data_IF_421494147623
#
_entry.id   IF_421494147623
#
_cell.length_a   1.000
_cell.length_b   1.000
_cell.length_c   1.000
_cell.angle_alpha   90.00
_cell.angle_beta   90.00
_cell.angle_gamma   90.00
#
_symmetry.space_group_name_H-M   'P 1'
#
loop_
_entity.id
_entity.type
_entity.pdbx_description
1 polymer ?
#
# COMPACT_ATOMS: atom_id res chain seq x y z
N UNK A 1 -50.80 -19.42 7.83
CA UNK A 1 -50.46 -20.76 8.07
C UNK A 1 -49.41 -21.05 8.59
N UNK A 2 -49.73 -21.85 9.91
CA UNK A 2 -49.87 -23.16 10.10
C UNK A 2 -48.38 -23.65 10.01
N UNK A 3 -47.86 -24.71 10.65
CA UNK A 3 -48.20 -24.87 12.27
C UNK A 3 -46.64 -24.90 12.54
N UNK A 4 -46.15 -24.90 13.87
CA UNK A 4 -46.47 -25.32 15.57
C UNK A 4 -46.87 -26.69 15.72
N UNK A 5 -45.98 -27.24 16.34
CA UNK A 5 -46.40 -28.16 17.67
C UNK A 5 -45.23 -27.81 18.57
N UNK A 6 -45.89 -28.50 20.18
CA UNK A 6 -44.98 -28.47 21.42
C UNK A 6 -45.41 -29.83 22.13
N UNK A 7 -44.32 -30.21 22.60
CA UNK A 7 -44.81 -31.68 23.58
C UNK A 7 -43.26 -31.36 24.56
N UNK A 8 -43.66 -31.97 25.88
CA UNK A 8 -43.94 -31.28 26.94
C UNK A 8 -43.27 -32.26 28.03
N UNK A 9 -43.39 -31.97 29.80
CA UNK A 9 -42.96 -32.51 30.56
C UNK A 9 -43.51 -33.31 31.53
N UNK A 10 -43.96 -34.21 31.93
CA UNK A 10 -43.95 -33.58 33.56
C UNK A 10 -43.14 -33.91 34.62
N UNK A 11 -43.03 -33.95 36.01
CA UNK A 11 -42.75 -33.74 37.03
C UNK A 11 -42.71 -34.50 38.22
N UNK A 12 -42.21 -35.77 39.14
CA UNK A 12 -42.60 -36.57 39.85
C UNK A 12 -41.54 -36.11 41.28
N UNK A 13 -42.33 -36.80 42.63
CA UNK A 13 -42.47 -36.05 43.82
C UNK A 13 -41.32 -37.01 44.66
N UNK A 14 -41.26 -36.36 45.90
CA UNK A 14 -40.82 -37.14 47.06
C UNK A 14 -40.50 -38.67 47.52
N UNK A 15 -40.06 -38.89 48.01
CA UNK A 15 -39.89 -40.28 48.93
C UNK A 15 -38.76 -39.84 50.37
N UNK A 16 -39.79 -39.96 51.33
CA UNK A 16 -38.17 -39.58 52.71
C UNK A 16 -38.07 -40.90 53.10
N UNK A 17 -36.76 -41.31 53.87
CA UNK A 17 -36.93 -42.59 55.00
C UNK A 17 -35.93 -42.07 55.83
N UNK A 18 -35.80 -42.12 57.54
CA UNK A 18 -35.18 -41.80 58.38
C UNK A 18 -35.07 -42.81 59.25
N UNK A 19 -33.86 -43.89 59.66
CA UNK A 19 -33.29 -44.73 60.46
C UNK A 19 -31.80 -44.53 61.19
N UNK A 20 -31.65 -44.32 61.69
CA UNK A 20 -31.86 -45.02 63.43
C UNK A 20 -31.10 -45.07 64.29
N UNK A 21 -31.36 -44.86 65.83
CA UNK A 21 -30.06 -44.27 66.44
C UNK A 21 -30.27 -45.69 67.97
N UNK A 22 -29.20 -46.13 68.44
CA UNK A 22 -28.18 -45.36 69.39
C UNK A 22 -27.04 -45.52 69.35
N UNK A 23 -25.84 -44.58 69.64
CA UNK A 23 -26.36 -44.57 71.85
C UNK A 23 -25.49 -45.95 71.93
N UNK A 24 -24.50 -45.41 73.27
CA UNK A 24 -24.27 -44.32 74.11
C UNK A 24 -22.97 -43.86 73.60
N UNK A 25 -21.85 -42.78 74.54
CA UNK A 25 -21.91 -42.75 75.72
C UNK A 25 -20.63 -41.50 76.16
N UNK A 26 -21.04 -40.51 76.69
CA UNK A 26 -19.64 -39.41 77.10
C UNK A 26 -18.74 -39.13 78.66
N UNK A 27 -18.05 -38.03 78.34
CA UNK A 27 -17.84 -37.51 79.22
C UNK A 27 -17.86 -35.69 79.36
N UNK A 28 -17.02 -34.86 80.47
CA UNK A 28 -17.07 -33.32 80.11
C UNK A 28 -15.84 -32.39 80.63
N UNK A 29 -15.95 -31.23 80.99
CA UNK A 29 -16.74 -30.06 80.71
C UNK A 29 -15.67 -29.23 79.69
N UNK A 30 -16.32 -28.00 79.83
CA UNK A 30 -15.51 -26.75 79.28
C UNK A 30 -15.23 -26.16 80.67
N UNK A 31 -14.82 -24.75 80.00
CA UNK A 31 -15.57 -22.81 79.47
C UNK A 31 -15.22 -22.23 78.61
N UNK A 32 -15.90 -21.49 78.10
CA UNK A 32 -16.25 -20.14 78.18
C UNK A 32 -15.60 -19.28 76.92
N UNK A 33 -16.04 -18.22 76.98
CA UNK A 33 -17.63 -17.50 77.29
C UNK A 33 -17.72 -16.33 75.88
N UNK A 34 -18.64 -15.75 76.11
CA UNK A 34 -19.74 -14.46 74.78
C UNK A 34 -19.08 -13.32 74.49
N UNK A 35 -19.24 -12.74 73.33
CA UNK A 35 -18.45 -11.68 72.39
C UNK A 35 -17.83 -10.50 72.65
N UNK A 36 -16.97 -10.56 72.07
CA UNK A 36 -16.09 -9.26 72.20
C UNK A 36 -15.63 -8.71 70.69
N UNK A 37 -15.57 -7.16 70.57
CA UNK A 37 -15.60 -6.74 69.24
C UNK A 37 -14.11 -6.74 69.07
N UNK A 38 -14.23 -7.29 67.24
CA UNK A 38 -12.83 -7.01 66.54
C UNK A 38 -11.86 -5.78 67.05
N UNK A 39 -10.63 -5.80 67.14
CA UNK A 39 -9.57 -4.84 67.51
C UNK A 39 -9.44 -3.51 66.73
N UNK A 40 -9.04 -2.72 66.96
CA UNK A 40 -8.96 -1.70 65.79
C UNK A 40 -7.61 -2.14 64.88
N UNK A 41 -7.74 -2.09 63.64
CA UNK A 41 -6.99 -2.43 62.76
C UNK A 41 -5.85 -1.83 62.52
N UNK A 42 -4.54 -2.72 61.85
CA UNK A 42 -3.67 -2.03 62.06
C UNK A 42 -3.11 -0.96 61.04
N UNK A 43 -2.33 0.01 61.55
CA UNK A 43 -2.11 1.46 60.99
C UNK A 43 -1.92 1.07 59.32
N UNK A 44 -2.60 1.59 57.82
CA UNK A 44 -2.03 1.34 57.03
C UNK A 44 -0.57 2.02 56.46
N UNK A 45 -0.34 2.74 57.39
CA UNK A 45 0.91 3.59 57.01
C UNK A 45 2.20 3.14 57.49
N UNK A 46 2.38 2.14 58.40
CA UNK A 46 3.58 1.22 58.98
C UNK A 46 3.32 -0.24 58.78
N UNK A 47 4.36 -1.04 57.91
CA UNK A 47 4.75 -2.52 58.06
C UNK A 47 5.14 -3.08 59.59
N UNK A 48 4.29 -3.55 60.26
CA UNK A 48 5.13 -4.11 61.25
C UNK A 48 5.88 -5.61 61.30
N UNK A 49 5.58 -5.80 60.44
CA UNK A 49 6.60 -7.62 59.94
C UNK A 49 7.05 -7.20 58.60
N UNK A 50 8.13 -7.64 58.76
CA UNK A 50 9.32 -7.62 57.84
C UNK A 50 9.12 -9.34 57.10
N UNK A 51 7.91 -9.57 56.45
CA UNK A 51 7.77 -10.31 55.53
C UNK A 51 8.43 -9.98 54.03
N UNK A 52 9.86 -10.91 54.05
CA UNK A 52 10.92 -10.93 52.71
C UNK A 52 9.96 -11.46 51.23
N UNK A 53 10.68 -11.25 50.37
CA UNK A 53 9.55 -11.25 49.29
C UNK A 53 9.37 -13.14 48.93
N UNK A 54 8.28 -13.40 48.03
CA UNK A 54 7.99 -14.64 48.34
C UNK A 54 6.91 -14.97 47.03
N UNK A 55 7.23 -15.57 45.82
CA UNK A 55 6.24 -15.88 44.58
C UNK A 55 5.23 -16.11 44.78
N UNK A 56 4.14 -16.26 46.21
CA UNK A 56 2.84 -16.55 46.06
C UNK A 56 2.55 -14.83 46.94
N UNK A 57 3.37 -14.03 47.80
CA UNK A 57 2.91 -12.93 48.29
C UNK A 57 2.21 -11.99 47.34
N UNK A 58 1.16 -11.40 47.80
CA UNK A 58 0.80 -9.99 47.39
C UNK A 58 1.06 -8.86 48.42
N UNK A 59 0.88 -7.47 47.38
CA UNK A 59 1.44 -6.24 47.74
C UNK A 59 0.52 -5.17 47.54
N UNK A 60 -0.12 -4.48 48.22
CA UNK A 60 -0.92 -3.25 47.88
C UNK A 60 -0.94 -2.38 47.09
N UNK A 61 -1.62 -1.77 46.47
CA UNK A 61 -1.63 -0.37 45.50
C UNK A 61 -1.94 0.29 46.60
N UNK A 62 -1.09 1.38 46.98
CA UNK A 62 -1.55 1.98 47.56
C UNK A 62 -1.94 3.62 47.36
N UNK A 63 -1.68 3.91 45.68
CA UNK A 63 -2.27 4.88 45.14
C UNK A 63 -2.40 4.79 43.79
N UNK A 64 -3.51 4.88 43.04
CA UNK A 64 -4.12 4.73 41.49
C UNK A 64 -2.88 4.70 40.89
N UNK A 65 -2.57 4.02 40.65
CA UNK A 65 -1.52 4.25 39.48
C UNK A 65 -1.51 3.86 37.55
N UNK A 66 -1.05 3.90 36.51
CA UNK A 66 -0.79 3.50 35.48
C UNK A 66 -0.22 2.50 35.44
N UNK A 67 -0.20 1.41 34.64
CA UNK A 67 0.74 0.33 34.65
C UNK A 67 0.99 0.47 32.92
N UNK A 68 2.19 -0.40 32.60
CA UNK A 68 3.08 -0.20 31.76
C UNK A 68 3.12 -0.98 31.13
N UNK A 69 2.92 -2.01 30.20
CA UNK A 69 2.55 -2.73 29.17
C UNK A 69 4.41 -3.20 28.78
N UNK A 70 5.36 -1.64 28.77
CA UNK A 70 6.64 -1.36 28.49
C UNK A 70 6.86 -0.64 29.04
N UNK A 71 8.32 -0.55 29.78
CA UNK A 71 9.19 0.41 30.45
C UNK A 71 8.95 1.70 29.48
N UNK A 72 8.74 1.87 28.29
CA UNK A 72 8.90 2.83 27.73
C UNK A 72 7.62 3.28 26.75
N UNK A 73 6.31 2.61 26.94
CA UNK A 73 5.31 2.47 26.04
C UNK A 73 4.59 4.12 26.85
N UNK A 74 3.82 4.13 25.98
CA UNK A 74 2.40 5.44 26.26
C UNK A 74 1.78 4.32 27.06
N UNK A 75 0.74 4.66 28.27
CA UNK A 75 -0.15 3.86 29.21
C UNK A 75 -1.10 3.56 28.43
N UNK A 76 -0.69 1.58 28.19
CA UNK A 76 -2.00 0.40 27.75
C UNK A 76 -3.50 1.05 28.27
N UNK A 77 -4.08 1.45 27.66
CA UNK A 77 -5.58 2.20 27.80
C UNK A 77 -6.44 1.08 29.24
N UNK A 78 -6.23 -0.06 29.34
CA UNK A 78 -6.76 -0.58 30.22
C UNK A 78 -6.07 -1.64 31.37
N UNK A 79 -5.08 -1.57 31.61
CA UNK A 79 -4.53 -1.59 32.84
C UNK A 79 -3.99 -0.75 33.92
N UNK A 80 -5.01 -0.21 34.67
CA UNK A 80 -4.88 0.50 35.74
C UNK A 80 -5.07 0.12 37.35
N UNK A 81 -4.26 -0.61 38.13
CA UNK A 81 -3.92 -0.53 39.55
C UNK A 81 -4.40 0.24 40.19
N UNK A 82 -5.38 0.14 40.62
CA UNK A 82 -6.34 0.98 41.70
C UNK A 82 -5.90 1.11 43.07
N UNK A 83 -5.81 2.46 43.99
CA UNK A 83 -5.70 1.75 45.14
C UNK A 83 -6.33 0.99 45.65
N UNK A 84 -5.58 0.10 47.16
CA UNK A 84 -6.12 -1.14 47.66
C UNK A 84 -6.12 -2.44 47.30
N UNK A 85 -5.93 -2.21 45.79
CA UNK A 85 -6.00 -3.52 45.04
C UNK A 85 -4.70 -4.46 45.18
N UNK A 86 -4.59 -5.84 45.24
CA UNK A 86 -3.61 -6.47 45.83
C UNK A 86 -2.94 -7.60 44.69
N UNK A 87 -1.62 -7.42 44.04
CA UNK A 87 -0.68 -7.97 43.08
C UNK A 87 0.37 -8.67 43.80
N UNK A 88 0.97 -9.86 42.97
CA UNK A 88 1.95 -10.71 43.47
C UNK A 88 3.43 -9.61 42.27
N UNK A 89 4.73 -10.04 43.13
CA UNK A 89 5.39 -9.22 42.19
C UNK A 89 6.74 -10.05 41.76
N UNK A 90 6.69 -10.23 40.45
CA UNK A 90 7.52 -11.18 39.13
C UNK A 90 8.83 -10.63 39.66
N UNK A 91 9.38 -9.40 39.06
CA UNK A 91 10.36 -9.15 39.58
C UNK A 91 10.64 -7.68 39.70
N UNK A 92 11.42 -6.78 40.21
CA UNK A 92 12.09 -5.74 39.96
C UNK A 92 13.38 -4.99 39.45
N UNK A 93 13.62 -4.45 39.03
CA UNK A 93 14.52 -3.49 37.88
C UNK A 93 14.70 -1.68 38.18
N UNK A 94 15.76 -1.50 38.32
CA UNK A 94 16.22 -0.23 38.49
C UNK A 94 16.69 0.99 37.10
N UNK A 95 15.86 1.59 36.68
CA UNK A 95 16.16 2.19 35.83
C UNK A 95 15.52 3.82 35.50
N UNK A 96 16.15 4.78 34.75
CA UNK A 96 15.80 6.34 34.88
C UNK A 96 14.82 6.24 33.75
N UNK A 97 13.51 6.90 34.25
CA UNK A 97 12.18 6.82 32.79
C UNK A 97 11.89 8.52 33.07
N UNK A 98 10.94 8.60 31.89
CA UNK A 98 10.32 9.78 31.64
C UNK A 98 9.18 10.41 32.58
N UNK A 99 9.11 9.50 33.95
CA UNK A 99 8.14 9.52 35.38
C UNK A 99 8.52 9.78 36.44
N UNK A 100 10.32 10.19 36.18
CA UNK A 100 10.90 10.52 37.65
C UNK A 100 11.54 9.27 38.28
N UNK A 101 10.57 7.99 38.52
CA UNK A 101 10.59 6.69 39.34
C UNK A 101 12.46 6.52 38.60
N UNK A 102 13.06 5.95 39.51
CA UNK A 102 14.19 4.95 39.32
C UNK A 102 14.23 3.21 39.58
N UNK A 103 12.86 3.21 40.40
CA UNK A 103 12.62 1.63 40.48
C UNK A 103 11.59 1.52 39.77
N UNK A 104 11.43 0.09 39.30
CA UNK A 104 10.40 -0.45 38.32
C UNK A 104 9.91 -1.95 39.19
N UNK A 105 8.47 -2.11 39.09
CA UNK A 105 8.34 -3.45 39.05
C UNK A 105 7.34 -3.55 38.67
N UNK A 106 7.77 -5.08 38.35
CA UNK A 106 6.40 -5.81 37.24
C UNK A 106 5.66 -7.12 38.11
N UNK A 107 4.09 -6.52 37.59
CA UNK A 107 3.22 -7.23 38.13
C UNK A 107 2.75 -8.22 37.07
N UNK A 108 2.81 -9.52 36.84
CA UNK A 108 2.41 -10.70 36.19
C UNK A 108 0.97 -10.20 35.39
N UNK A 109 0.52 -10.09 34.22
CA UNK A 109 -0.28 -9.83 33.72
C UNK A 109 -0.96 -8.67 33.57
N UNK A 110 -0.60 -7.35 34.14
CA UNK A 110 -0.43 -6.10 34.34
C UNK A 110 0.60 -5.54 33.84
N UNK A 111 1.66 -5.82 34.55
CA UNK A 111 2.76 -5.06 33.28
C UNK A 111 3.83 -4.19 34.95
N UNK A 112 4.28 -3.21 34.39
CA UNK A 112 5.49 -2.37 34.95
C UNK A 112 5.10 -1.11 35.07
N UNK A 113 4.91 -1.20 36.60
CA UNK A 113 4.23 -0.06 38.03
C UNK A 113 5.47 0.49 38.38
N UNK A 114 5.23 2.13 39.07
CA UNK A 114 6.74 2.66 39.70
C UNK A 114 6.46 2.31 41.26
N UNK A 115 7.30 1.62 41.83
CA UNK A 115 7.57 1.18 42.70
C UNK A 115 6.75 1.90 44.29
N UNK A 116 7.20 3.30 44.14
CA UNK A 116 6.23 4.30 45.17
C UNK A 116 5.19 3.68 44.83
N UNK A 117 4.10 2.97 44.00
CA UNK A 117 2.60 2.85 44.21
C UNK A 117 2.66 1.91 44.64
N UNK A 118 3.41 0.91 45.30
CA UNK A 118 3.08 -0.39 46.04
C UNK A 118 3.24 -0.01 47.21
N UNK A 119 2.29 -0.75 48.46
CA UNK A 119 3.26 -0.95 49.61
C UNK A 119 3.59 -2.36 49.86
N UNK A 120 5.37 -1.62 49.91
CA UNK A 120 6.46 -2.76 50.79
C UNK A 120 6.64 -2.55 51.77
N UNK A 121 8.06 -3.29 52.58
CA UNK A 121 8.50 -2.74 53.74
C UNK A 121 9.77 -2.11 53.39
N UNK A 122 9.95 -1.38 52.26
CA UNK A 122 11.34 -1.12 52.08
C UNK A 122 11.09 0.12 50.96
N UNK A 123 11.40 1.11 50.76
CA UNK A 123 11.58 2.56 49.63
C UNK A 123 12.59 1.95 48.72
N UNK A 124 13.16 1.46 48.63
CA UNK A 124 13.98 0.51 47.70
C UNK A 124 13.66 -0.98 47.37
N UNK A 125 14.61 -1.46 46.65
CA UNK A 125 14.62 -2.85 45.70
C UNK A 125 14.07 -3.75 47.05
N UNK A 126 12.99 -4.97 46.94
CA UNK A 126 12.90 -5.69 47.92
C UNK A 126 13.82 -7.12 47.98
N UNK A 127 14.25 -7.14 49.27
CA UNK A 127 15.32 -8.40 49.32
C UNK A 127 14.65 -10.19 48.94
N UNK A 128 15.31 -10.56 48.22
CA UNK A 128 14.85 -11.80 47.53
C UNK A 128 14.51 -11.76 45.91
N UNK A 129 14.35 -10.56 45.89
CA UNK A 129 13.39 -10.74 44.57
C UNK A 129 13.97 -10.49 42.94
N UNK A 130 13.28 -11.10 42.59
CA UNK A 130 14.51 -11.52 41.11
C UNK A 130 14.75 -10.33 40.38
N UNK A 131 15.65 -10.26 39.48
CA UNK A 131 16.36 -8.76 39.12
C UNK A 131 15.97 -8.84 37.33
N UNK A 132 14.94 -8.00 36.59
CA UNK A 132 14.49 -8.32 35.63
C UNK A 132 15.80 -7.46 34.65
N UNK A 133 16.87 -7.28 35.28
CA UNK A 133 17.81 -6.51 34.54
C UNK A 133 19.29 -8.20 33.73
N UNK A 134 19.08 -8.92 34.33
CA UNK A 134 19.58 -10.35 34.26
C UNK A 134 18.66 -11.62 34.19
N UNK A 135 18.22 -11.64 33.47
CA UNK A 135 16.75 -12.36 33.30
C UNK A 135 17.27 -14.19 33.23
N UNK A 136 17.32 -15.50 33.95
CA UNK A 136 17.28 -16.47 33.92
C UNK A 136 16.00 -16.75 32.41
N UNK A 137 16.81 -17.92 31.93
CA UNK A 137 16.56 -18.31 30.05
C UNK A 137 14.67 -18.89 30.02
N UNK A 138 14.12 -18.51 31.30
CA UNK A 138 12.82 -17.77 30.96
C UNK A 138 12.32 -16.68 30.54
N UNK A 139 12.69 -15.34 31.46
CA UNK A 139 12.52 -14.46 31.52
C UNK A 139 12.94 -13.07 29.83
N UNK A 140 12.80 -11.96 29.84
CA UNK A 140 13.09 -11.63 28.54
C UNK A 140 13.92 -10.17 28.61
N UNK A 141 14.79 -10.60 27.43
CA UNK A 141 15.96 -10.00 27.47
C UNK A 141 15.76 -9.01 26.46
N UNK A 142 15.84 -7.47 27.18
CA UNK A 142 16.24 -6.25 26.11
C UNK A 142 17.44 -5.53 26.24
N UNK A 143 17.84 -5.15 24.94
CA UNK A 143 19.74 -4.76 25.38
C UNK A 143 19.70 -3.47 25.03
N UNK A 144 18.63 -2.58 25.07
CA UNK A 144 18.01 -1.70 25.67
C UNK A 144 16.22 -1.08 25.78
N UNK A 145 16.11 -1.16 26.65
CA UNK A 145 14.68 -0.84 26.33
C UNK A 145 14.27 0.44 26.22
N UNK A 146 14.37 1.49 26.25
CA UNK A 146 14.52 3.09 26.19
C UNK A 146 14.85 3.02 25.11
N UNK A 147 16.08 2.30 24.34
CA UNK A 147 16.46 2.63 22.86
C UNK A 147 15.40 3.45 22.24
N UNK A 148 15.54 3.93 21.05
CA UNK A 148 14.98 3.94 19.62
C UNK A 148 14.95 3.02 18.86
N UNK A 149 15.50 2.35 18.73
CA UNK A 149 15.08 0.99 18.16
C UNK A 149 14.79 -0.53 19.27
N UNK A 150 14.51 -0.83 19.71
CA UNK A 150 13.69 -1.77 20.67
C UNK A 150 14.28 -2.95 19.79
N UNK A 151 15.30 -3.37 20.39
CA UNK A 151 15.83 -5.07 20.01
C UNK A 151 15.53 -6.20 21.19
N UNK A 152 15.34 -6.77 20.50
CA UNK A 152 14.89 -8.22 21.20
C UNK A 152 15.68 -9.37 20.69
N UNK A 153 15.34 -10.07 21.91
CA UNK A 153 16.39 -11.42 22.14
C UNK A 153 15.91 -12.67 21.17
N UNK A 154 16.86 -13.50 20.28
CA UNK A 154 16.10 -14.47 19.07
C UNK A 154 16.16 -15.61 20.28
N UNK A 155 15.04 -16.75 19.82
CA UNK A 155 15.45 -17.80 20.84
C UNK A 155 16.03 -19.07 20.55
N UNK A 156 15.36 -19.03 19.14
CA UNK A 156 16.15 -20.03 18.75
C UNK A 156 16.68 -20.00 17.18
N UNK A 157 17.69 -20.56 16.42
CA UNK A 157 18.15 -20.12 14.85
C UNK A 157 17.11 -20.22 13.91
N UNK A 158 16.77 -19.25 13.54
CA UNK A 158 15.60 -18.73 12.46
C UNK A 158 16.06 -18.21 11.08
N UNK A 159 15.53 -18.56 9.93
CA UNK A 159 15.77 -17.96 9.04
C UNK A 159 14.36 -16.99 8.87
N UNK A 160 15.24 -15.48 7.99
CA UNK A 160 14.13 -14.81 7.82
C UNK A 160 13.22 -14.96 6.26
N UNK A 161 12.24 -14.67 6.06
CA UNK A 161 11.30 -14.84 4.64
C UNK A 161 11.06 -13.43 4.54
N UNK A 162 10.90 -13.52 3.42
CA UNK A 162 10.40 -12.61 2.20
C UNK A 162 9.07 -11.66 2.64
N UNK A 163 8.01 -12.58 3.06
CA UNK A 163 6.93 -12.62 3.51
C UNK A 163 6.06 -13.71 4.67
N UNK A 164 5.37 -13.02 5.38
CA UNK A 164 4.61 -14.43 6.40
C UNK A 164 4.66 -15.69 5.90
N UNK A 165 5.08 -16.94 6.44
CA UNK A 165 4.70 -18.08 5.63
C UNK A 165 5.60 -18.11 4.03
N UNK A 166 6.42 -17.34 3.65
CA UNK A 166 7.17 -17.00 2.50
C UNK A 166 8.42 -17.98 2.45
N UNK A 167 9.23 -17.78 1.57
CA UNK A 167 10.03 -18.21 1.17
C UNK A 167 11.46 -17.41 1.67
N UNK A 168 12.21 -18.68 2.21
CA UNK A 168 13.49 -17.95 2.67
C UNK A 168 14.70 -16.95 2.21
N UNK A 169 14.87 -15.43 3.03
CA UNK A 169 15.83 -14.73 2.42
C UNK A 169 17.23 -15.18 2.55
N UNK A 170 18.40 -14.71 2.74
CA UNK A 170 19.87 -15.24 2.62
C UNK A 170 20.57 -14.93 4.04
N UNK A 171 19.13 -14.44 5.04
CA UNK A 171 19.93 -14.07 6.51
C UNK A 171 18.96 -14.84 7.54
N UNK A 172 20.06 -15.76 7.76
CA UNK A 172 19.66 -16.00 9.50
C UNK A 172 19.47 -15.55 10.50
N UNK A 173 18.87 -15.37 11.91
CA UNK A 173 19.03 -14.90 12.88
C UNK A 173 19.27 -16.14 13.56
N UNK A 174 20.72 -15.89 14.23
CA UNK A 174 21.36 -17.00 15.56
C UNK A 174 20.63 -16.99 16.66
N UNK A 175 20.38 -18.22 17.31
CA UNK A 175 20.18 -17.63 18.51
C UNK A 175 21.01 -17.09 19.65
N UNK A 176 19.86 -16.75 20.89
CA UNK A 176 20.74 -15.54 21.44
C UNK A 176 21.06 -14.44 20.69
N UNK A 177 20.89 -14.42 19.46
CA UNK A 177 21.32 -12.89 19.08
C UNK A 177 20.18 -11.80 19.11
N UNK A 178 20.47 -11.00 18.83
CA UNK A 178 19.59 -9.20 19.17
C UNK A 178 19.18 -8.58 17.60
N UNK A 179 18.06 -8.32 17.81
CA UNK A 179 16.65 -7.59 16.56
C UNK A 179 15.94 -6.48 16.82
N UNK A 180 15.88 -5.83 15.61
CA UNK A 180 14.82 -4.90 16.34
C UNK A 180 13.69 -5.03 15.53
N UNK A 181 12.87 -5.02 15.44
CA UNK A 181 11.39 -5.17 15.12
C UNK A 181 10.66 -4.10 14.36
N UNK A 182 10.56 -4.45 13.30
CA UNK A 182 9.60 -2.54 12.84
C UNK A 182 8.42 -2.90 12.06
N UNK A 183 7.77 -4.12 12.39
CA UNK A 183 6.27 -3.96 12.72
C UNK A 183 5.62 -5.20 13.03
N UNK A 184 4.57 -5.77 13.18
CA UNK A 184 3.99 -7.17 13.76
C UNK A 184 2.65 -7.01 12.22
N UNK A 185 2.31 -8.75 12.43
CA UNK A 185 1.15 -9.32 11.76
C UNK A 185 0.58 -10.47 11.81
N UNK A 186 -0.89 -10.71 11.62
CA UNK A 186 -1.44 -11.85 11.61
C UNK A 186 -1.58 -12.58 10.44
N UNK A 187 -0.62 -13.56 9.82
CA UNK A 187 -1.22 -14.28 8.86
C UNK A 187 -0.87 -15.74 8.90
N UNK A 188 -2.40 -16.70 8.13
CA UNK A 188 -2.55 -18.03 8.33
C UNK A 188 -2.45 -18.01 9.78
N UNK A 189 -3.73 -17.55 10.70
CA UNK A 189 -3.99 -17.68 12.06
C UNK A 189 -2.68 -17.47 13.20
N UNK A 190 -1.05 -17.70 12.56
CA UNK A 190 -0.04 -17.24 13.58
C UNK A 190 0.63 -15.94 12.88
N UNK A 191 1.23 -15.38 14.28
CA UNK A 191 1.66 -14.16 14.08
C UNK A 191 2.92 -13.84 13.69
N UNK A 192 3.56 -12.95 13.29
CA UNK A 192 4.68 -12.94 12.57
C UNK A 192 5.18 -11.46 12.52
N UNK A 193 6.73 -10.43 13.07
CA UNK A 193 7.02 -9.93 13.02
C UNK A 193 8.40 -9.64 11.87
N UNK A 194 8.38 -8.21 11.65
CA UNK A 194 9.15 -7.67 10.32
C UNK A 194 10.74 -7.76 11.47
N UNK A 195 11.60 -8.21 10.91
CA UNK A 195 12.79 -8.32 12.16
C UNK A 195 14.36 -7.57 10.66
N UNK A 196 14.55 -6.83 11.38
CA UNK A 196 15.75 -6.00 11.58
C UNK A 196 17.36 -5.95 11.95
N UNK A 197 17.62 -6.86 11.81
CA UNK A 197 19.09 -7.11 12.35
C UNK A 197 20.24 -5.83 11.77
N UNK A 198 21.17 -5.24 12.51
CA UNK A 198 21.78 -4.34 12.36
C UNK A 198 22.70 -5.20 11.09
N UNK A 199 22.87 -4.38 10.21
CA UNK A 199 24.37 -4.88 9.04
C UNK A 199 23.52 -6.23 8.08
N UNK A 200 22.61 -7.22 8.90
CA UNK A 200 22.84 -8.41 8.18
C UNK A 200 21.55 -8.87 7.45
N UNK A 201 20.96 -7.52 6.94
CA UNK A 201 19.21 -8.52 6.31
C UNK A 201 18.39 -8.02 6.30
N UNK A 202 16.76 -8.17 6.47
CA UNK A 202 15.48 -7.79 6.78
C UNK A 202 14.80 -8.95 6.05
N UNK A 203 13.68 -9.26 7.11
CA UNK A 203 12.40 -10.26 6.73
C UNK A 203 11.73 -10.17 8.00
N UNK A 204 10.96 -11.73 7.58
CA UNK A 204 9.49 -11.54 8.43
C UNK A 204 10.27 -13.04 9.19
N UNK A 205 9.97 -12.93 10.13
CA UNK A 205 10.01 -14.03 11.65
C UNK A 205 8.72 -14.49 12.32
N UNK A 206 8.05 -15.92 12.52
CA UNK A 206 7.03 -16.01 13.77
C UNK A 206 7.01 -15.80 14.93
N UNK A 207 6.10 -15.12 15.24
CA UNK A 207 6.26 -14.75 16.68
C UNK A 207 7.31 -15.41 18.16
N UNK A 208 7.20 -16.12 17.83
CA UNK A 208 8.02 -17.40 18.73
C UNK A 208 9.40 -17.57 18.79
N UNK A 209 10.02 -16.99 17.73
CA UNK A 209 11.26 -16.83 17.30
C UNK A 209 12.26 -15.65 17.98
N UNK A 210 11.34 -15.16 19.17
CA UNK A 210 11.73 -13.71 19.94
C UNK A 210 10.90 -13.67 21.10
N UNK A 211 12.02 -13.59 22.13
CA UNK A 211 11.28 -13.59 23.57
C UNK A 211 10.58 -12.00 23.52
N UNK A 212 9.62 -11.91 24.24
CA UNK A 212 8.50 -10.78 24.71
C UNK A 212 7.76 -11.21 25.83
N UNK A 213 7.53 -9.87 26.58
CA UNK A 213 6.28 -10.03 27.96
C UNK A 213 5.30 -10.12 27.76
N UNK A 214 4.82 -10.06 26.82
CA UNK A 214 2.89 -10.25 26.54
C UNK A 214 3.05 -11.29 25.48
N UNK A 215 1.91 -12.10 25.25
CA UNK A 215 1.33 -12.59 23.93
C UNK A 215 0.87 -11.57 22.58
N UNK A 216 0.94 -11.45 21.87
CA UNK A 216 0.51 -11.03 21.19
C UNK A 216 1.46 -9.92 20.65
N UNK A 217 0.92 -9.15 20.04
CA UNK A 217 1.93 -7.68 19.56
C UNK A 217 2.51 -6.44 20.68
N UNK A 218 3.79 -6.18 20.52
CA UNK A 218 4.57 -5.51 21.65
C UNK A 218 3.80 -4.32 21.39
N UNK A 219 4.25 -3.44 22.34
CA UNK A 219 3.54 -2.19 22.81
C UNK A 219 3.92 -1.09 21.74
N UNK A 220 3.12 -0.05 21.02
CA UNK A 220 3.28 0.43 20.01
C UNK A 220 3.86 -0.16 18.48
N UNK A 221 4.56 -1.14 18.58
CA UNK A 221 4.67 -2.16 17.46
C UNK A 221 3.62 -2.11 16.26
N UNK A 222 4.03 -1.14 15.37
CA UNK A 222 2.82 -1.02 14.32
C UNK A 222 2.50 -2.26 13.04
N UNK A 223 1.55 -2.65 12.74
CA UNK A 223 1.08 -2.82 11.74
C UNK A 223 1.85 -3.03 10.50
N UNK A 224 2.58 -4.58 10.20
CA UNK A 224 2.77 -4.30 8.68
C UNK A 224 1.94 -4.16 7.62
N UNK A 225 2.33 -3.40 6.72
CA UNK A 225 1.90 -3.40 5.78
C UNK A 225 2.30 -4.57 4.54
N UNK A 226 1.20 -5.72 4.89
CA UNK A 226 1.74 -6.82 4.21
C UNK A 226 1.71 -6.85 3.13
N UNK A 227 2.43 -6.31 2.36
CA UNK A 227 2.82 -6.83 1.10
C UNK A 227 4.04 -5.41 1.32
N UNK A 228 5.66 -5.49 0.17
CA UNK A 228 6.10 -4.82 -0.34
C UNK A 228 5.27 -4.83 -1.67
N UNK A 229 4.67 -2.97 -1.54
CA UNK A 229 3.78 -2.10 -2.06
C UNK A 229 4.34 -1.91 -3.82
N UNK A 230 2.78 -3.07 -4.09
CA UNK A 230 3.55 -3.85 -5.11
C UNK A 230 3.66 -2.63 -6.35
N UNK A 231 4.91 -3.04 -7.00
CA UNK A 231 5.55 -2.11 -7.82
C UNK A 231 4.86 -1.17 -8.87
N UNK A 232 4.21 0.17 -8.73
CA UNK A 232 3.48 0.76 -8.89
C UNK A 232 3.71 1.51 -10.23
N UNK A 233 4.22 0.57 -11.00
CA UNK A 233 4.67 1.23 -12.18
C UNK A 233 3.71 2.22 -13.38
N UNK A 234 4.24 2.88 -14.19
CA UNK A 234 3.76 3.92 -15.20
C UNK A 234 4.55 3.26 -16.15
N UNK A 235 3.85 3.19 -17.29
CA UNK A 235 4.05 2.64 -18.80
C UNK A 235 3.67 3.70 -19.41
N UNK A 236 4.02 3.37 -20.78
CA UNK A 236 3.32 4.23 -22.24
C UNK A 236 4.49 3.39 -23.00
N UNK A 237 2.66 2.82 -23.60
CA UNK A 237 2.58 2.31 -25.00
C UNK A 237 1.68 3.13 -26.09
N UNK A 238 1.76 2.22 -27.31
CA UNK A 238 1.38 3.15 -28.69
C UNK A 238 1.82 3.24 -29.87
N UNK A 239 1.46 4.41 -30.50
CA UNK A 239 2.02 4.87 -31.74
C UNK A 239 3.41 5.55 -31.74
N UNK A 240 3.96 6.61 -32.54
CA UNK A 240 4.52 7.77 -33.05
C UNK A 240 3.99 8.59 -31.90
N UNK A 241 2.68 8.82 -31.62
CA UNK A 241 2.26 10.42 -30.66
C UNK A 241 2.50 9.79 -29.66
N UNK A 242 2.54 8.53 -28.85
CA UNK A 242 3.34 8.36 -27.61
C UNK A 242 4.96 8.03 -27.56
N UNK A 243 5.74 7.54 -28.86
CA UNK A 243 7.09 7.24 -28.57
C UNK A 243 8.36 8.93 -28.87
N UNK A 244 7.07 9.57 -29.11
CA UNK A 244 7.92 11.26 -29.10
C UNK A 244 8.64 11.36 -30.64
N UNK A 245 8.14 10.69 -32.35
CA UNK A 245 8.64 10.64 -33.35
C UNK A 245 7.82 12.96 -33.39
N UNK A 246 8.71 13.57 -33.62
CA UNK A 246 8.71 15.11 -33.58
C UNK A 246 9.41 15.61 -33.10
N UNK A 247 9.87 15.12 -32.00
CA UNK A 247 10.79 16.01 -31.57
C UNK A 247 12.20 15.91 -31.51
N UNK A 248 12.83 17.14 -31.30
CA UNK A 248 14.27 17.52 -31.95
C UNK A 248 15.19 16.66 -30.98
N UNK A 249 15.05 15.97 -29.51
CA UNK A 249 15.69 15.21 -28.97
C UNK A 249 16.33 13.85 -29.73
N UNK A 250 17.12 13.21 -29.59
CA UNK A 250 17.97 12.14 -30.31
C UNK A 250 17.35 10.89 -30.24
N UNK A 251 16.13 10.28 -31.05
CA UNK A 251 15.62 8.92 -30.81
C UNK A 251 16.59 7.85 -30.55
N UNK A 252 16.19 7.37 -29.31
CA UNK A 252 17.09 5.86 -28.77
C UNK A 252 16.86 4.78 -29.53
N UNK A 253 15.61 4.26 -30.11
CA UNK A 253 15.60 3.41 -30.86
C UNK A 253 14.71 2.91 -32.37
N UNK A 254 14.65 2.13 -33.15
CA UNK A 254 14.45 2.03 -34.24
C UNK A 254 12.73 2.00 -34.05
N UNK A 255 11.76 2.02 -33.10
CA UNK A 255 10.42 2.52 -32.55
C UNK A 255 10.60 4.35 -32.61
N UNK A 256 11.54 4.98 -32.57
CA UNK A 256 11.63 6.12 -33.08
C UNK A 256 11.19 7.27 -31.25
N UNK A 257 11.61 6.12 -30.45
CA UNK A 257 11.52 6.66 -28.96
C UNK A 257 12.69 7.80 -28.17
N UNK A 258 11.79 8.86 -27.85
CA UNK A 258 12.59 9.97 -27.68
C UNK A 258 12.38 10.65 -26.06
N UNK A 259 13.50 10.83 -25.41
CA UNK A 259 13.33 11.79 -24.29
C UNK A 259 12.24 13.11 -23.96
N UNK A 260 12.52 13.50 -25.13
CA UNK A 260 11.51 14.61 -25.21
C UNK A 260 9.93 14.08 -25.12
N UNK A 261 9.65 13.22 -25.46
CA UNK A 261 8.12 12.52 -25.19
C UNK A 261 7.54 12.75 -24.28
N UNK A 262 6.34 12.80 -24.22
CA UNK A 262 5.82 13.22 -22.83
C UNK A 262 5.50 11.95 -21.60
N UNK A 263 5.96 10.86 -22.04
CA UNK A 263 6.61 9.82 -20.75
C UNK A 263 8.11 10.20 -20.22
N UNK A 264 9.18 11.02 -20.94
CA UNK A 264 9.82 11.42 -20.38
C UNK A 264 9.47 12.54 -19.59
N UNK A 265 9.03 13.14 -20.18
CA UNK A 265 8.76 14.79 -19.13
C UNK A 265 7.66 14.61 -18.15
N UNK A 266 7.26 13.36 -18.45
CA UNK A 266 6.51 12.96 -16.63
C UNK A 266 7.28 12.15 -15.80
N UNK A 267 8.46 11.44 -16.42
CA UNK A 267 9.67 10.21 -15.82
C UNK A 267 9.21 11.03 -14.28
N UNK A 268 9.93 12.34 -14.30
CA UNK A 268 10.22 13.42 -13.43
C UNK A 268 9.68 13.62 -12.30
N UNK A 269 7.86 13.74 -12.87
CA UNK A 269 7.01 14.24 -12.10
C UNK A 269 5.74 13.07 -11.80
N UNK A 270 6.88 12.00 -11.20
CA UNK A 270 5.70 10.97 -10.97
C UNK A 270 6.03 11.25 -9.16
N UNK A 271 4.33 10.99 -8.86
CA UNK A 271 4.11 10.81 -7.31
C UNK A 271 4.03 10.07 -6.62
N UNK A 272 4.25 9.88 -5.44
CA UNK A 272 5.09 9.24 -4.24
C UNK A 272 4.66 7.67 -4.27
N UNK A 273 5.42 7.15 -4.92
CA UNK A 273 5.55 5.57 -5.02
C UNK A 273 4.82 4.81 -5.71
N UNK A 274 5.23 5.50 -7.08
CA UNK A 274 4.88 4.87 -8.53
C UNK A 274 6.22 5.57 -8.99
N UNK A 275 6.61 4.28 -9.79
CA UNK A 275 7.93 4.32 -10.60
C UNK A 275 7.67 3.98 -12.33
N UNK A 276 8.62 4.72 -12.94
CA UNK A 276 9.23 4.13 -14.05
C UNK A 276 10.87 3.68 -14.68
N UNK A 277 11.16 3.59 -15.86
CA UNK A 277 12.53 3.43 -16.67
C UNK A 277 11.89 2.86 -18.04
N UNK A 278 13.05 2.40 -18.48
CA UNK A 278 12.81 2.72 -20.65
C UNK A 278 12.28 1.12 -20.47
N UNK A 279 12.55 0.03 -19.53
CA UNK A 279 11.83 -0.95 -19.82
C UNK A 279 10.01 -0.69 -20.01
N UNK A 280 9.69 0.23 -19.50
CA UNK A 280 8.14 0.71 -19.35
C UNK A 280 7.97 1.58 -20.32
N UNK A 281 8.82 1.98 -21.49
CA UNK A 281 8.39 2.46 -22.65
C UNK A 281 8.57 1.71 -24.08
N UNK A 282 7.33 1.17 -24.10
CA UNK A 282 7.34 0.30 -25.53
C UNK A 282 6.62 1.08 -26.51
N UNK A 283 6.31 2.03 -26.36
CA UNK A 283 5.48 3.10 -27.71
C UNK A 283 6.64 3.05 -29.02
N UNK A 284 5.67 3.18 -30.07
CA UNK A 284 6.50 2.57 -31.56
C UNK A 284 5.79 3.35 -33.02
N UNK A 285 6.86 4.05 -33.06
CA UNK A 285 6.32 4.59 -34.46
C UNK A 285 5.87 3.60 -35.67
N UNK A 286 4.73 4.59 -36.37
CA UNK A 286 3.90 3.15 -37.08
C UNK A 286 2.67 1.66 -36.42
N UNK A 287 3.00 1.63 -35.05
CA UNK A 287 2.77 0.70 -34.79
C UNK A 287 0.55 0.83 -34.44
N UNK A 288 0.38 -0.56 -35.11
CA UNK A 288 -1.07 -0.84 -35.20
C UNK A 288 -1.58 -1.04 -33.99
N UNK A 289 -3.23 -0.68 -33.62
CA UNK A 289 -3.61 -1.89 -32.31
C UNK A 289 -2.86 -3.03 -32.15
N UNK A 290 -2.75 -3.68 -33.17
CA UNK A 290 -2.27 -5.08 -33.33
C UNK A 290 -0.72 -5.25 -33.03
N UNK A 291 -0.17 -4.66 -33.24
CA UNK A 291 1.25 -4.09 -33.03
C UNK A 291 1.58 -3.98 -31.75
N UNK A 292 0.89 -2.99 -31.02
CA UNK A 292 0.80 -2.81 -29.71
C UNK A 292 0.49 -4.28 -28.52
N UNK A 293 -0.52 -4.95 -29.22
CA UNK A 293 -1.51 -6.06 -28.40
C UNK A 293 -0.28 -7.08 -28.14
N UNK A 294 0.73 -7.19 -29.57
CA UNK A 294 1.35 -8.46 -29.82
C UNK A 294 2.91 -7.94 -29.09
N UNK A 295 2.94 -6.68 -29.52
CA UNK A 295 4.90 -6.68 -28.62
C UNK A 295 4.84 -5.49 -27.37
N UNK A 296 4.01 -5.28 -26.98
CA UNK A 296 4.15 -3.86 -26.14
C UNK A 296 3.41 -4.15 -24.90
N UNK A 297 2.77 -5.12 -24.70
CA UNK A 297 1.96 -5.39 -23.76
C UNK A 297 2.42 -6.18 -22.82
N UNK A 298 4.41 -6.70 -23.28
CA UNK A 298 5.16 -7.45 -21.68
C UNK A 298 5.69 -6.06 -20.58
N UNK A 299 5.73 -4.96 -21.28
CA UNK A 299 5.76 -3.91 -20.31
C UNK A 299 4.71 -3.56 -19.21
N UNK A 300 3.69 -4.51 -19.57
CA UNK A 300 2.46 -4.04 -18.24
C UNK A 300 2.41 -5.34 -17.35
N UNK A 301 1.59 -5.27 -16.16
CA UNK A 301 1.74 -6.41 -15.37
C UNK A 301 0.65 -6.38 -14.21
N UNK A 302 0.28 -6.91 -12.86
CA UNK A 302 -0.72 -6.63 -12.01
C UNK A 302 -0.33 -5.31 -11.00
N UNK A 303 1.01 -5.27 -11.11
CA UNK A 303 1.62 -4.04 -10.56
C UNK A 303 1.34 -2.92 -10.82
N UNK A 304 1.20 -2.82 -11.88
CA UNK A 304 1.07 -1.60 -13.58
C UNK A 304 -0.33 -1.01 -12.61
N UNK A 305 -0.10 0.59 -12.63
CA UNK A 305 -0.78 1.79 -12.00
C UNK A 305 -1.27 2.45 -12.66
N UNK A 306 -0.84 3.11 -13.63
CA UNK A 306 -1.22 3.63 -14.47
C UNK A 306 -0.13 3.72 -16.65
N UNK A 307 -1.21 4.07 -16.99
CA UNK A 307 -0.37 3.27 -19.03
C UNK A 307 -1.40 4.40 -19.17
N UNK A 308 -0.59 4.65 -20.52
CA UNK A 308 -0.45 5.94 -21.26
C UNK A 308 -0.65 5.34 -22.32
N UNK A 309 -1.72 5.62 -23.94
CA UNK A 309 -2.28 4.53 -24.80
C UNK A 309 -2.30 5.57 -26.01
N UNK A 310 -1.54 6.11 -26.85
CA UNK A 310 -2.00 6.22 -28.28
C UNK A 310 -2.36 4.85 -29.56
N UNK A 311 -3.22 4.46 -30.01
CA UNK A 311 -3.83 3.72 -31.13
C UNK A 311 -5.04 3.88 -31.71
N UNK A 312 -4.98 3.73 -33.20
CA UNK A 312 -5.98 4.18 -34.04
C UNK A 312 -5.61 4.60 -35.38
N UNK A 313 -3.93 5.74 -35.18
CA UNK A 313 -3.81 6.41 -36.73
C UNK A 313 -3.32 5.55 -37.72
N UNK A 314 -2.90 4.63 -36.86
CA UNK A 314 -2.36 3.57 -38.23
C UNK A 314 -3.15 2.80 -38.49
N UNK A 315 -4.17 2.31 -37.61
CA UNK A 315 -4.87 1.00 -38.05
C UNK A 315 -5.88 1.96 -39.10
N UNK A 316 -6.53 3.53 -39.25
CA UNK A 316 -6.77 3.82 -39.97
C UNK A 316 -6.36 4.90 -41.27
N UNK A 317 -4.93 4.41 -41.23
CA UNK A 317 -4.32 4.40 -42.40
C UNK A 317 -3.96 5.85 -42.57
N UNK A 318 -3.99 6.64 -41.80
CA UNK A 318 -3.94 8.67 -41.48
C UNK A 318 -2.86 8.89 -41.77
N UNK A 319 -2.08 8.18 -42.55
CA UNK A 319 -0.52 8.81 -43.60
C UNK A 319 -0.59 8.79 -44.63
N UNK A 320 -1.73 7.89 -45.02
CA UNK A 320 -1.94 7.50 -46.61
C UNK A 320 -3.64 8.76 -46.60
N UNK A 321 -3.92 9.10 -45.68
CA UNK A 321 -5.06 10.21 -45.57
C UNK A 321 -4.40 11.16 -45.94
N UNK A 322 -3.46 11.42 -44.84
CA UNK A 322 -2.57 13.15 -45.33
C UNK A 322 -2.15 13.20 -46.05
N UNK A 323 -0.88 12.38 -46.96
CA UNK A 323 -0.76 12.34 -48.19
C UNK A 323 -1.36 12.70 -49.52
N UNK A 324 -2.87 12.04 -49.44
CA UNK A 324 -3.84 12.05 -50.49
C UNK A 324 -4.37 13.74 -50.04
N UNK A 325 -4.00 14.62 -49.10
CA UNK A 325 -4.34 15.68 -49.02
C UNK A 325 -3.36 16.71 -49.27
N UNK A 326 -2.14 16.61 -48.60
CA UNK A 326 -0.91 17.73 -48.98
C UNK A 326 -0.86 17.43 -50.32
N UNK A 327 -0.66 16.09 -51.43
CA UNK A 327 0.15 15.80 -52.82
C UNK A 327 -1.34 15.35 -53.77
N UNK A 328 -1.67 16.54 -54.40
CA UNK A 328 -2.68 16.13 -55.48
C UNK A 328 -1.86 15.94 -56.73
N UNK A 329 -2.81 14.87 -57.16
CA UNK A 329 -2.24 13.92 -58.45
C UNK A 329 -2.27 12.34 -57.59
N UNK A 330 -2.74 12.04 -56.61
CA UNK A 330 -2.62 11.03 -56.66
C UNK A 330 -4.97 10.60 -56.66
N UNK A 331 -5.01 9.67 -55.07
CA UNK A 331 -6.54 9.52 -54.53
C UNK A 331 -7.21 10.75 -53.91
N UNK A 332 -8.19 11.48 -54.28
CA UNK A 332 -8.26 12.81 -54.07
C UNK A 332 -8.78 12.50 -52.51
N UNK A 333 -8.00 13.61 -51.48
CA UNK A 333 -8.45 13.47 -50.29
C UNK A 333 -9.78 13.53 -49.37
N UNK A 334 -10.59 13.79 -49.94
CA UNK A 334 -12.32 13.42 -50.05
C UNK A 334 -12.33 11.82 -50.38
N UNK A 335 -12.01 11.33 -51.32
CA UNK A 335 -11.88 9.56 -51.33
C UNK A 335 -11.40 8.76 -50.41
N UNK A 336 -10.10 9.27 -50.38
CA UNK A 336 -9.21 8.80 -49.61
C UNK A 336 -10.02 8.77 -47.63
N UNK A 337 -10.46 10.25 -47.04
CA UNK A 337 -10.92 9.81 -45.73
C UNK A 337 -11.95 8.95 -46.10
N UNK A 338 -13.22 8.71 -47.20
CA UNK A 338 -14.23 7.92 -47.05
C UNK A 338 -13.81 6.80 -47.30
N UNK A 339 -12.96 6.38 -47.79
CA UNK A 339 -12.35 5.38 -47.99
C UNK A 339 -11.96 4.35 -46.75
N UNK A 340 -11.40 4.84 -45.55
CA UNK A 340 -11.12 4.87 -44.21
C UNK A 340 -12.00 5.49 -42.98
N UNK A 341 -13.14 6.28 -43.31
CA UNK A 341 -13.91 6.37 -42.65
C UNK A 341 -15.65 6.05 -42.30
N UNK A 342 -15.78 4.98 -43.83
CA UNK A 342 -16.95 3.73 -44.20
C UNK A 342 -17.12 3.17 -42.61
N UNK A 343 -18.31 2.69 -42.60
CA UNK A 343 -19.04 1.84 -41.93
C UNK A 343 -18.22 0.64 -41.43
N UNK A 344 -17.39 -0.17 -42.43
CA UNK A 344 -16.99 -1.05 -42.63
C UNK A 344 -15.50 -0.91 -41.89
N UNK A 345 -14.66 -0.34 -42.16
CA UNK A 345 -13.40 0.29 -41.82
C UNK A 345 -13.04 0.71 -39.94
N UNK A 346 -14.37 1.88 -40.11
CA UNK A 346 -14.74 2.48 -38.86
C UNK A 346 -14.98 1.03 -37.75
N UNK A 347 -15.94 0.05 -38.07
CA UNK A 347 -16.42 -1.26 -37.82
C UNK A 347 -15.41 -2.01 -37.19
N UNK A 348 -14.21 -2.27 -38.05
CA UNK A 348 -12.76 -2.94 -37.86
C UNK A 348 -12.23 -2.48 -37.30
N UNK A 349 -11.94 -1.17 -37.23
CA UNK A 349 -11.15 -0.39 -36.19
C UNK A 349 -11.37 -0.93 -35.10
N UNK A 350 -12.67 -0.12 -34.27
CA UNK A 350 -13.39 -0.54 -32.90
C UNK A 350 -13.61 -1.26 -32.40
N UNK A 351 -13.50 -2.61 -33.29
CA UNK A 351 -13.15 -3.81 -32.88
C UNK A 351 -12.23 -4.41 -32.14
N UNK A 352 -10.67 -3.66 -33.31
CA UNK A 352 -9.71 -4.21 -32.99
C UNK A 352 -8.70 -3.46 -31.88
N UNK A 353 -9.16 -2.18 -31.86
CA UNK A 353 -8.84 -1.72 -29.95
C UNK A 353 -9.81 -2.29 -29.35
N UNK A 354 -10.94 -2.58 -29.57
CA UNK A 354 -11.26 -3.35 -28.25
C UNK A 354 -11.12 -4.98 -27.61
N UNK A 355 -10.41 -4.81 -28.64
CA UNK A 355 -10.05 -6.58 -28.10
C UNK A 355 -8.34 -5.88 -27.71
N UNK A 356 -7.41 -4.92 -27.92
CA UNK A 356 -6.28 -4.29 -27.69
C UNK A 356 -6.67 -3.99 -26.31
N UNK A 357 -7.74 -2.70 -25.49
CA UNK A 357 -8.01 -2.61 -23.92
C UNK A 357 -8.50 -3.53 -23.39
N UNK A 358 -8.99 -5.17 -23.77
CA UNK A 358 -9.54 -5.90 -23.30
C UNK A 358 -8.29 -6.41 -22.65
N UNK A 359 -6.75 -6.64 -23.96
CA UNK A 359 -5.72 -7.41 -23.36
C UNK A 359 -5.26 -6.46 -22.18
N UNK A 360 -4.95 -5.29 -22.21
CA UNK A 360 -4.50 -3.98 -21.16
C UNK A 360 -5.29 -4.15 -19.95
N UNK A 361 -6.33 -3.97 -20.25
CA UNK A 361 -6.95 -4.61 -18.56
C UNK A 361 -6.82 -6.11 -18.28
N UNK A 362 -6.41 -7.07 -18.83
CA UNK A 362 -6.00 -8.04 -18.66
C UNK A 362 -4.42 -8.63 -17.99
N UNK A 363 -3.55 -8.07 -18.92
CA UNK A 363 -2.58 -7.94 -18.03
C UNK A 363 -2.34 -6.89 -16.83
N UNK A 364 -3.06 -5.59 -17.14
CA UNK A 364 -2.87 -4.52 -15.91
C UNK A 364 -4.12 -4.57 -15.66
N UNK A 365 -4.47 -5.21 -13.84
CA UNK A 365 -6.11 -5.16 -13.15
C UNK A 365 -5.88 -4.07 -13.13
N UNK A 366 -5.18 -3.36 -12.37
CA UNK A 366 -4.94 -2.26 -11.81
C UNK A 366 -4.81 -1.36 -11.88
N UNK A 367 -4.72 -0.91 -13.33
CA UNK A 367 -3.99 0.14 -13.92
C UNK A 367 -5.39 0.85 -13.90
N UNK A 368 -5.16 2.30 -13.72
CA UNK A 368 -5.71 3.50 -14.62
C UNK A 368 -4.72 3.60 -16.18
N UNK A 369 -5.76 3.71 -17.43
CA UNK A 369 -5.53 3.96 -18.40
C UNK A 369 -6.07 4.99 -19.05
N UNK A 370 -5.26 5.56 -19.48
CA UNK A 370 -5.72 7.15 -20.04
C UNK A 370 -5.02 7.06 -22.04
N UNK A 371 -6.27 6.98 -22.37
CA UNK A 371 -6.27 6.45 -23.70
C UNK A 371 -6.49 7.70 -24.42
N UNK A 372 -4.91 8.25 -25.19
CA UNK A 372 -4.87 9.15 -26.04
C UNK A 372 -5.77 10.07 -27.28
N UNK A 373 -6.46 10.26 -27.50
CA UNK A 373 -7.01 10.83 -28.82
C UNK A 373 -5.69 11.57 -29.85
N UNK A 374 -6.07 11.85 -31.14
CA UNK A 374 -5.14 12.61 -31.51
C UNK A 374 -5.37 14.12 -31.57
N UNK A 375 -4.58 14.77 -31.86
CA UNK A 375 -4.43 16.60 -31.66
C UNK A 375 -5.37 17.07 -33.29
N UNK A 376 -5.88 18.22 -33.21
CA UNK A 376 -6.14 18.69 -34.50
C UNK A 376 -5.14 19.08 -35.44
N UNK A 377 -4.96 18.01 -36.26
CA UNK A 377 -3.99 18.21 -37.34
C UNK A 377 -3.14 19.52 -37.97
N UNK A 378 -4.65 20.07 -38.28
CA UNK A 378 -4.71 21.69 -39.24
C UNK A 378 -5.90 22.42 -38.88
N UNK A 379 -5.57 23.91 -38.81
CA UNK A 379 -6.85 24.42 -39.16
C UNK A 379 -7.54 23.90 -40.21
N UNK A 380 -9.08 24.22 -40.05
CA UNK A 380 -10.00 23.68 -41.17
C UNK A 380 -9.70 24.91 -42.19
N UNK A 381 -9.15 26.44 -41.82
CA UNK A 381 -9.36 27.24 -42.63
C UNK A 381 -8.12 28.40 -43.32
N UNK A 382 -7.22 27.90 -41.71
CA UNK A 382 -6.04 28.58 -42.29
C UNK A 382 -5.00 27.30 -41.84
N UNK A 383 -4.28 27.35 -42.81
CA UNK A 383 -3.63 26.16 -43.58
C UNK A 383 -2.27 27.22 -44.30
N UNK A 384 -2.14 28.12 -44.17
CA UNK A 384 -0.83 29.11 -44.70
C UNK A 384 0.54 28.29 -44.00
N UNK A 385 1.18 27.60 -44.77
CA UNK A 385 2.21 27.20 -44.68
C UNK A 385 2.08 25.11 -45.00
N UNK A 386 0.84 25.10 -45.13
CA UNK A 386 0.71 23.01 -45.10
C UNK A 386 1.19 22.94 -47.05
N UNK A 387 1.85 23.77 -47.74
CA UNK A 387 2.09 22.81 -49.05
C UNK A 387 1.12 23.43 -49.83
N UNK A 388 0.30 21.98 -50.61
CA UNK A 388 -0.50 22.17 -51.40
C UNK A 388 -1.51 21.76 -50.79
N UNK A 389 -1.93 21.97 -49.26
CA UNK A 389 -3.46 21.68 -49.03
C UNK A 389 -4.45 22.41 -49.72
N UNK A 390 -5.54 22.15 -49.83
CA UNK A 390 -6.73 23.01 -50.49
C UNK A 390 -7.25 23.72 -48.69
N UNK A 391 -8.12 24.51 -49.26
CA UNK A 391 -9.66 25.32 -47.96
C UNK A 391 -10.32 24.63 -47.94
N UNK A 392 -10.43 23.26 -49.04
CA UNK A 392 -11.47 22.55 -48.88
C UNK A 392 -10.86 20.94 -48.35
N UNK A 393 -10.19 20.63 -48.22
CA UNK A 393 -9.62 19.96 -47.70
C UNK A 393 -9.10 20.07 -46.61
N UNK A 394 -9.19 20.85 -45.94
CA UNK A 394 -8.41 21.25 -44.45
C UNK A 394 -9.94 20.63 -43.58
N UNK A 395 -11.01 20.80 -43.64
CA UNK A 395 -12.26 20.37 -43.08
C UNK A 395 -12.49 19.05 -43.11
N UNK A 396 -12.22 18.48 -44.46
CA UNK A 396 -11.93 16.81 -44.94
C UNK A 396 -11.11 15.83 -43.92
N UNK A 397 -9.54 16.61 -43.84
CA UNK A 397 -8.75 15.94 -43.01
C UNK A 397 -9.39 15.78 -41.59
N UNK A 398 -9.69 17.20 -41.32
CA UNK A 398 -10.30 17.51 -39.74
C UNK A 398 -11.29 16.34 -39.61
N UNK A 399 -12.37 16.15 -40.37
CA UNK A 399 -13.68 14.87 -40.47
C UNK A 399 -12.96 13.68 -40.24
N UNK A 400 -11.57 13.10 -40.65
CA UNK A 400 -10.92 12.09 -40.23
C UNK A 400 -10.74 11.96 -38.64
N UNK A 401 -9.73 12.46 -38.61
CA UNK A 401 -9.52 12.85 -37.26
C UNK A 401 -10.65 12.66 -36.34
N UNK A 402 -11.87 13.89 -36.65
CA UNK A 402 -12.80 13.63 -35.75
C UNK A 402 -13.30 12.01 -35.68
N UNK A 403 -13.70 11.26 -36.41
CA UNK A 403 -14.15 9.90 -37.06
C UNK A 403 -13.40 9.28 -36.05
N UNK A 404 -11.95 9.26 -36.53
CA UNK A 404 -10.61 8.58 -35.28
C UNK A 404 -11.46 8.25 -34.16
N UNK A 405 -11.12 9.87 -33.39
CA UNK A 405 -11.15 10.57 -32.44
C UNK A 405 -12.70 9.74 -31.61
N UNK A 406 -13.50 9.52 -32.13
CA UNK A 406 -15.07 9.06 -31.74
C UNK A 406 -14.98 7.17 -32.11
N UNK A 407 -14.28 6.83 -32.93
CA UNK A 407 -13.97 5.98 -33.17
C UNK A 407 -13.45 5.25 -31.65
N UNK A 408 -12.15 5.70 -31.34
CA UNK A 408 -11.14 4.94 -30.32
C UNK A 408 -11.99 5.79 -28.73
N UNK A 409 -12.54 6.75 -28.79
CA UNK A 409 -13.73 7.00 -27.66
C UNK A 409 -14.69 5.68 -27.38
N UNK A 410 -15.39 5.40 -28.74
CA UNK A 410 -16.56 4.36 -28.71
C UNK A 410 -15.77 3.11 -28.40
N UNK A 411 -14.67 2.73 -28.77
CA UNK A 411 -13.92 1.03 -28.91
C UNK A 411 -13.60 1.35 -27.18
N UNK A 412 -13.36 2.07 -26.56
CA UNK A 412 -13.29 2.23 -24.81
C UNK A 412 -14.41 1.54 -24.48
N UNK A 413 -15.62 2.53 -24.37
CA UNK A 413 -17.19 1.91 -24.23
C UNK A 413 -16.77 2.28 -22.60
N UNK A 414 -17.57 1.33 -21.93
CA UNK A 414 -18.16 1.34 -20.18
C UNK A 414 -16.75 0.71 -19.50
N UNK A 415 -15.52 0.55 -20.04
CA UNK A 415 -14.83 -0.13 -19.62
C UNK A 415 -13.95 0.37 -18.09
N UNK A 416 -14.21 0.11 -16.91
CA UNK A 416 -13.81 0.43 -15.80
C UNK A 416 -12.58 1.03 -15.98
N UNK A 417 -12.10 2.02 -15.49
CA UNK A 417 -10.52 2.22 -15.17
C UNK A 417 -9.98 2.63 -16.47
N UNK A 418 -10.45 2.78 -17.63
CA UNK A 418 -10.29 3.65 -18.75
C UNK A 418 -10.91 5.39 -18.96
N UNK A 419 -10.48 5.57 -19.02
CA UNK A 419 -10.22 7.46 -19.24
C UNK A 419 -9.70 7.43 -20.61
N UNK A 420 -10.88 8.69 -21.45
CA UNK A 420 -9.98 9.14 -22.59
C UNK A 420 -10.13 10.57 -22.98
N UNK A 421 -8.81 10.65 -23.25
CA UNK A 421 -7.74 12.16 -23.23
C UNK A 421 -7.91 13.30 -24.70
N UNK A 422 -8.85 13.98 -24.78
CA UNK A 422 -9.01 14.49 -25.87
C UNK A 422 -8.00 15.74 -26.32
N UNK A 423 -6.92 15.37 -27.17
CA UNK A 423 -5.99 16.27 -27.96
C UNK A 423 -6.68 16.94 -28.78
N UNK A 424 -7.52 16.65 -29.38
CA UNK A 424 -8.41 17.84 -30.46
C UNK A 424 -8.58 19.10 -29.23
N UNK A 425 -9.00 19.06 -28.54
CA UNK A 425 -9.94 20.48 -27.90
C UNK A 425 -8.15 21.18 -27.22
N UNK A 426 -7.27 20.38 -26.71
CA UNK A 426 -5.71 20.66 -26.58
C UNK A 426 -5.00 21.27 -26.91
N UNK A 427 -4.91 20.82 -28.46
CA UNK A 427 -3.93 21.63 -29.85
C UNK A 427 -5.14 22.49 -30.74
N UNK A 428 -6.26 22.86 -30.28
CA UNK A 428 -7.47 23.05 -31.40
C UNK A 428 -6.64 24.78 -31.33
N UNK A 429 -5.79 25.44 -30.31
CA UNK A 429 -5.32 26.69 -31.20
C UNK A 429 -3.77 26.64 -31.58
N UNK A 430 -3.37 25.30 -31.52
CA UNK A 430 -1.96 25.21 -31.46
C UNK A 430 -1.70 24.24 -32.47
N UNK A 431 -2.42 23.39 -33.76
CA UNK A 431 -2.79 23.08 -35.23
C UNK A 431 -0.92 23.22 -35.84
N UNK A 432 -0.61 22.36 -36.70
CA UNK A 432 0.44 22.52 -37.73
C UNK A 432 -0.03 23.55 -38.76
N UNK A 433 0.69 24.49 -39.24
CA UNK A 433 0.76 25.08 -40.41
C UNK A 433 -0.39 26.67 -40.10
N UNK A 434 -0.54 26.96 -38.92
CA UNK A 434 -1.16 27.98 -38.74
C UNK A 434 -0.05 29.46 -38.17
N UNK A 435 0.08 29.89 -39.26
CA UNK A 435 0.95 30.86 -39.55
C UNK A 435 0.44 32.29 -38.45
N UNK A 436 1.46 32.79 -37.76
CA UNK A 436 1.18 33.42 -36.88
C UNK A 436 1.05 32.87 -35.54
N UNK A 437 1.53 31.90 -35.13
CA UNK A 437 1.24 30.97 -33.78
C UNK A 437 2.41 30.33 -33.80
N UNK A 438 2.58 29.58 -32.22
CA UNK A 438 3.58 28.86 -31.79
C UNK A 438 2.91 27.08 -32.14
N UNK A 439 2.96 26.80 -33.21
CA UNK A 439 2.70 25.29 -33.65
C UNK A 439 3.37 24.13 -32.44
N UNK A 440 2.13 23.68 -32.37
CA UNK A 440 2.68 22.29 -31.55
C UNK A 440 2.68 21.11 -32.39
N UNK A 441 2.68 21.05 -33.30
CA UNK A 441 2.91 20.03 -34.41
C UNK A 441 3.66 20.38 -35.53
N UNK A 442 4.68 19.68 -35.88
CA UNK A 442 5.53 19.97 -36.85
C UNK A 442 4.58 19.97 -38.49
N UNK A 443 5.65 21.04 -39.11
CA UNK A 443 4.72 21.60 -40.42
C UNK A 443 4.65 20.15 -41.67
N UNK A 444 4.86 20.21 -42.91
CA UNK A 444 4.91 19.59 -43.98
C UNK A 444 6.72 19.14 -44.44
N UNK A 445 7.19 18.70 -44.05
CA UNK A 445 8.42 17.52 -44.15
C UNK A 445 8.53 17.06 -45.34
N UNK A 446 8.70 17.84 -46.43
CA UNK A 446 8.42 16.89 -47.83
C UNK A 446 10.12 16.31 -48.66
N UNK A 447 11.00 17.06 -48.13
CA UNK A 447 12.72 16.81 -48.54
C UNK A 447 13.37 16.50 -47.47
N UNK A 448 12.99 16.68 -46.52
CA UNK A 448 14.00 16.56 -44.90
C UNK A 448 14.20 15.03 -44.80
N UNK A 449 15.20 14.90 -44.04
CA UNK A 449 15.50 13.54 -43.05
C UNK A 449 14.15 13.08 -41.83
N UNK A 450 13.25 14.09 -41.86
CA UNK A 450 12.39 14.81 -40.77
C UNK A 450 11.11 14.96 -41.28
N UNK A 451 10.95 14.53 -42.42
CA UNK A 451 9.54 13.66 -43.27
C UNK A 451 8.75 12.57 -42.86
N UNK A 452 9.10 11.84 -41.94
CA UNK A 452 8.39 10.97 -41.16
C UNK A 452 7.50 11.95 -39.86
N UNK A 453 8.50 13.16 -39.27
CA UNK A 453 7.96 14.17 -38.36
C UNK A 453 6.87 14.90 -38.62
N UNK A 454 6.16 15.28 -39.69
CA UNK A 454 5.41 15.35 -40.39
C UNK A 454 3.88 15.26 -39.41
N UNK A 455 3.19 16.38 -39.42
CA UNK A 455 2.14 16.48 -38.17
C UNK A 455 1.99 15.84 -36.46
N UNK A 456 3.68 15.30 -36.88
CA UNK A 456 3.61 14.87 -35.09
C UNK A 456 3.74 15.84 -34.33
N UNK A 457 3.65 15.73 -32.54
CA UNK A 457 4.04 17.00 -31.95
C UNK A 457 5.34 17.10 -31.62
N UNK A 458 5.73 18.37 -31.79
CA UNK A 458 6.79 18.78 -31.23
C UNK A 458 7.42 18.86 -30.09
N UNK A 459 8.48 18.83 -29.23
CA UNK A 459 8.72 19.18 -28.21
C UNK A 459 7.41 19.84 -27.30
N UNK A 460 7.12 21.11 -27.90
CA UNK A 460 6.02 22.10 -26.85
C UNK A 460 4.88 21.08 -26.97
N UNK A 461 4.42 20.43 -27.96
CA UNK A 461 3.44 19.91 -28.23
C UNK A 461 3.12 18.40 -27.00
N UNK A 462 4.67 17.54 -26.99
CA UNK A 462 4.87 16.93 -25.71
C UNK A 462 4.42 17.35 -24.70
N UNK A 463 4.96 18.51 -24.06
CA UNK A 463 4.72 19.51 -23.16
C UNK A 463 3.23 19.68 -22.90
N UNK A 464 2.03 20.00 -23.78
CA UNK A 464 1.66 20.13 -23.58
C UNK A 464 0.70 19.14 -23.10
N UNK A 465 0.81 17.62 -24.06
CA UNK A 465 0.65 16.46 -23.76
C UNK A 465 0.79 16.07 -22.24
N UNK A 466 1.86 16.06 -21.97
CA UNK A 466 2.43 16.18 -20.28
C UNK A 466 2.03 16.91 -19.45
N UNK A 467 1.60 18.10 -19.75
CA UNK A 467 0.52 18.92 -19.17
C UNK A 467 -0.95 18.79 -18.93
N UNK A 468 -1.31 18.47 -19.50
CA UNK A 468 -2.86 17.72 -19.71
C UNK A 468 -2.95 16.46 -19.14
N UNK A 469 -1.84 15.68 -19.29
CA UNK A 469 -1.79 14.51 -18.05
C UNK A 469 -2.17 14.68 -16.85
N UNK A 470 -1.41 15.58 -16.67
CA UNK A 470 -1.22 16.36 -15.32
C UNK A 470 -2.60 16.52 -14.77
N UNK A 471 -3.08 17.53 -15.59
CA UNK A 471 -4.60 17.78 -15.38
C UNK A 471 -5.66 16.52 -15.12
N UNK A 472 -5.26 15.80 -15.58
CA UNK A 472 -6.60 14.67 -15.92
C UNK A 472 -5.91 13.43 -14.86
N UNK A 473 -5.23 13.42 -14.30
CA UNK A 473 -4.55 12.61 -13.50
C UNK A 473 -3.31 13.18 -12.37
N UNK A 474 -3.54 13.96 -11.67
CA UNK A 474 -3.09 15.06 -10.71
C UNK A 474 -2.45 13.84 -9.57
N UNK A 475 -3.10 12.70 -9.24
CA UNK A 475 -3.23 11.46 -8.12
C UNK A 475 -1.62 10.31 -8.54
N UNK A 476 -1.30 11.11 -9.84
CA UNK A 476 -0.17 10.07 -10.11
C UNK A 476 0.95 11.27 -11.27
N UNK A 477 0.95 12.76 -11.52
CA UNK A 477 1.71 13.25 -12.08
C UNK A 477 1.72 14.37 -11.18
N UNK A 478 2.42 15.09 -10.85
CA UNK A 478 3.55 16.46 -10.71
C UNK A 478 3.59 17.42 -11.97
#
# INVERSE_FOLDING_TARGET
MSHMRRLLAPILLLTILALGLPGLAAAKPAPGEGPSTPAPGPDPTHVTVLKPWGPNLTYRIVRNTTAYTELNARSDPYSYPQKDSWFTIDCQLYANTQSGSRLWTHIPGVGWVIDNAIKTYTDGRLQGVPSCADPGAGHVWFKQPWGPRKEYRVTRDVQLLDRPGGAPVATTLPAKSWTALGCAVTHTGGLWFYANPRGRGRGFVPADAVNRWQDGVPAGLKRCVTQPQPIRTYAAIGDSYSSGLGTDAAQTSGCKQSPGAFFGQLRGGLKQGIVTSDFYFQACAGATSKDVLAKQLDALDSGTRVVTLTAGGNDFNFERIAKSCLFPGGTPCYAAVNQETQRSAVTRVRRDLATLYTAVRRKAPNAKVYVLGYPRVVHPTRIEGCGALSREDGPVLLRAVLTMNRTIRRAIGQRRGFRYVDLTRTFQDHPACNKGSVDWLNGVHVDSLDKDASFHPNDLGHQAIAARLRQVAPQYFG
#
